data_IF_831571322175
#
_entry.id   IF_831571322175
#
_cell.length_a   1.000
_cell.length_b   1.000
_cell.length_c   1.000
_cell.angle_alpha   90.00
_cell.angle_beta   90.00
_cell.angle_gamma   90.00
#
_symmetry.space_group_name_H-M   'P 1'
#
loop_
_entity.id
_entity.type
_entity.pdbx_description
1 polymer ?
#
# COMPACT_ATOMS: atom_id res chain seq x y z
N UNK A 1 2.09 23.16 10.07
CA UNK A 1 1.57 22.36 9.42
C UNK A 1 2.07 21.45 8.69
N UNK A 2 3.52 20.24 8.27
CA UNK A 2 3.62 19.82 7.74
C UNK A 2 3.33 19.08 6.34
N UNK A 3 2.49 19.84 5.24
CA UNK A 3 2.41 19.05 4.24
C UNK A 3 2.94 18.05 3.63
N UNK A 4 3.17 17.13 4.18
CA UNK A 4 4.09 15.82 3.36
C UNK A 4 3.04 15.53 2.27
N UNK A 5 3.83 16.50 1.55
CA UNK A 5 3.49 15.76 0.14
C UNK A 5 3.72 14.52 -0.03
N UNK A 6 2.32 13.32 -0.52
CA UNK A 6 2.27 12.39 -0.93
C UNK A 6 3.45 12.10 -1.62
N UNK A 7 3.82 11.59 -1.66
CA UNK A 7 4.80 11.07 -2.57
C UNK A 7 4.07 10.39 -3.70
N UNK A 8 4.57 9.89 -4.37
CA UNK A 8 3.18 9.01 -6.23
C UNK A 8 4.58 8.15 -6.38
N UNK A 9 4.45 6.94 -6.90
CA UNK A 9 5.19 6.19 -7.76
C UNK A 9 4.37 5.24 -8.89
N UNK A 10 4.30 5.00 -10.24
CA UNK A 10 4.35 4.40 -10.85
C UNK A 10 4.10 2.60 -10.24
N UNK A 11 3.11 2.18 -10.31
CA UNK A 11 3.48 0.34 -9.98
C UNK A 11 2.59 -0.38 -11.57
N UNK A 12 3.40 -1.22 -11.39
CA UNK A 12 2.57 -2.53 -12.61
C UNK A 12 1.46 -2.93 -12.57
N UNK A 13 0.30 -2.78 -13.49
CA UNK A 13 -1.37 -3.30 -13.16
C UNK A 13 -1.04 -4.83 -12.58
N UNK A 14 0.17 -5.52 -13.35
CA UNK A 14 0.00 -6.77 -12.79
C UNK A 14 0.13 -6.73 -11.30
N UNK A 15 1.05 -5.99 -10.10
CA UNK A 15 1.39 -5.59 -9.00
C UNK A 15 0.19 -5.55 -8.41
N UNK A 16 -0.95 -4.46 -9.28
CA UNK A 16 -2.07 -4.14 -8.03
C UNK A 16 -3.06 -4.95 -8.54
N UNK A 17 -3.45 -5.74 -9.37
CA UNK A 17 -3.67 -7.47 -9.44
C UNK A 17 -3.56 -7.97 -8.40
N UNK A 18 -2.36 -8.14 -8.14
CA UNK A 18 -1.71 -9.10 -7.20
C UNK A 18 -2.24 -8.64 -5.46
N UNK A 19 -2.39 -7.04 -5.53
CA UNK A 19 -2.51 -6.99 -4.41
C UNK A 19 -4.27 -7.26 -4.03
N UNK A 20 -4.99 -7.08 -4.95
CA UNK A 20 -6.15 -7.20 -5.07
C UNK A 20 -6.66 -8.36 -4.66
N UNK A 21 -5.54 -9.09 -5.46
CA UNK A 21 -6.20 -10.87 -4.95
C UNK A 21 -5.65 -11.34 -3.60
N UNK A 22 -4.15 -11.09 -3.05
CA UNK A 22 -3.72 -11.41 -1.73
C UNK A 22 -3.86 -10.88 -0.84
N UNK A 23 -4.32 -9.39 -0.91
CA UNK A 23 -4.38 -8.72 0.71
C UNK A 23 -5.46 -8.78 0.83
N UNK A 24 -5.76 -9.55 2.44
CA UNK A 24 -6.92 -9.64 3.26
C UNK A 24 -7.21 -8.27 3.73
N UNK A 25 -8.51 -8.18 4.18
CA UNK A 25 -9.08 -7.17 5.18
C UNK A 25 -8.11 -7.04 5.92
N UNK A 26 -7.52 -7.98 6.92
CA UNK A 26 -7.14 -7.86 7.88
C UNK A 26 -5.49 -7.28 7.36
N UNK A 27 -4.73 -7.56 6.46
CA UNK A 27 -3.89 -6.90 5.50
C UNK A 27 -3.90 -5.46 5.53
N UNK A 28 -4.77 -4.86 4.92
CA UNK A 28 -5.30 -3.75 4.90
C UNK A 28 -5.35 -3.06 5.79
N UNK A 29 -6.42 -3.74 7.10
CA UNK A 29 -5.89 -3.17 7.98
C UNK A 29 -4.36 -2.71 8.96
N UNK A 30 -3.67 -3.50 8.93
CA UNK A 30 -2.12 -3.33 9.14
C UNK A 30 -1.50 -2.16 8.14
N UNK A 31 -1.62 -2.09 6.85
CA UNK A 31 -1.18 -1.40 6.39
C UNK A 31 -1.34 -0.42 7.10
N UNK A 32 -2.53 0.63 7.59
CA UNK A 32 -3.59 1.38 8.16
C UNK A 32 -2.59 1.87 9.25
N UNK A 33 -2.42 0.83 10.19
CA UNK A 33 -2.19 0.88 11.58
C UNK A 33 -0.54 1.05 11.15
N UNK A 34 0.32 0.54 10.85
CA UNK A 34 1.55 0.79 10.27
C UNK A 34 1.96 2.34 9.90
N UNK A 35 0.79 3.04 8.96
CA UNK A 35 1.07 4.64 8.23
C UNK A 35 0.95 5.36 9.59
N UNK A 36 -0.14 5.05 10.55
CA UNK A 36 -0.44 5.77 11.68
C UNK A 36 0.54 5.84 12.63
N UNK A 37 1.55 4.35 13.08
CA UNK A 37 2.56 4.14 13.48
C UNK A 37 3.74 5.20 13.26
N UNK A 38 4.07 5.76 12.02
CA UNK A 38 4.91 6.37 11.29
C UNK A 38 4.08 8.06 11.38
N UNK A 39 3.30 8.34 11.84
CA UNK A 39 2.47 9.57 11.94
C UNK A 39 1.95 10.20 10.46
N UNK A 40 1.79 9.18 9.88
CA UNK A 40 0.99 9.25 8.48
C UNK A 40 -0.57 8.48 8.49
N UNK A 41 -1.56 9.56 8.85
CA UNK A 41 -3.14 9.73 9.25
C UNK A 41 -3.37 8.87 7.66
N UNK A 42 -3.42 7.79 7.73
CA UNK A 42 -4.21 7.31 6.32
C UNK A 42 -5.81 6.60 6.55
N UNK A 43 -6.84 7.29 6.17
CA UNK A 43 -8.47 6.67 6.54
C UNK A 43 -7.99 4.88 6.09
N UNK A 44 -8.49 3.98 6.41
CA UNK A 44 -8.67 2.21 5.81
C UNK A 44 -9.28 2.60 4.89
N UNK A 45 -10.18 3.74 4.23
CA UNK A 45 -11.10 3.63 2.78
C UNK A 45 -10.19 4.10 1.84
N UNK A 46 -9.18 4.64 2.20
CA UNK A 46 -7.95 5.09 1.41
C UNK A 46 -7.10 4.13 0.43
N UNK A 47 -6.87 3.28 1.67
CA UNK A 47 -5.59 2.12 1.30
C UNK A 47 -6.30 1.20 0.79
N UNK A 48 -7.56 0.76 0.94
CA UNK A 48 -8.49 0.02 0.24
C UNK A 48 -9.08 0.61 -1.06
N UNK A 49 -9.25 1.86 -1.61
CA UNK A 49 -8.80 2.40 -3.05
C UNK A 49 -7.89 2.19 -3.49
N UNK A 50 -6.86 2.29 -2.94
CA UNK A 50 -5.68 2.25 -3.41
C UNK A 50 -5.21 1.38 -3.88
N UNK A 51 -5.45 0.08 -3.07
CA UNK A 51 -4.75 -1.04 -2.87
C UNK A 51 -5.88 -2.33 -4.19
N UNK A 52 -7.04 -1.40 -4.61
CA UNK A 52 -7.80 -2.19 -5.53
C UNK A 52 -8.25 -1.57 -6.44
N UNK A 53 -8.32 -0.33 -6.96
CA UNK A 53 -8.12 0.50 -8.04
C UNK A 53 -6.94 0.42 -8.93
N UNK A 54 -7.14 0.20 -10.43
CA UNK A 54 -5.99 0.30 -11.44
C UNK A 54 -6.09 2.26 -11.58
N UNK A 55 -5.20 2.60 -11.39
CA UNK A 55 -4.77 4.04 -11.87
C UNK A 55 -3.13 4.09 -12.32
N UNK A 56 -2.74 5.51 -12.62
CA UNK A 56 -1.77 5.33 -13.40
C UNK A 56 -0.34 6.00 -11.89
N UNK A 57 -0.87 6.68 -10.67
CA UNK A 57 0.28 6.92 -9.70
C UNK A 57 -0.57 6.68 -8.25
N UNK A 58 0.13 5.86 -7.98
CA UNK A 58 -0.03 5.09 -6.32
C UNK A 58 0.84 5.97 -5.31
N UNK A 59 0.24 5.95 -4.00
CA UNK A 59 0.77 6.53 -3.19
C UNK A 59 1.59 5.78 -2.76
N UNK A 60 2.95 6.07 -2.67
CA UNK A 60 4.42 5.47 -2.55
C UNK A 60 4.10 4.27 -0.75
N UNK A 61 4.01 5.68 -0.12
CA UNK A 61 3.57 4.91 1.31
C UNK A 61 2.87 3.83 1.60
N UNK A 62 1.54 3.88 0.68
CA UNK A 62 0.73 2.70 1.00
C UNK A 62 1.08 1.40 -0.04
N UNK A 63 1.76 1.74 -0.73
CA UNK A 63 2.49 0.67 -1.98
C UNK A 63 3.77 -0.26 -0.87
N UNK A 64 4.71 1.05 -0.49
CA UNK A 64 5.84 0.26 0.37
C UNK A 64 5.48 -0.82 1.70
N UNK A 65 4.42 -0.14 2.46
CA UNK A 65 3.65 -0.95 3.33
C UNK A 65 2.86 -2.21 2.77
N UNK A 66 2.13 -2.02 1.90
CA UNK A 66 1.58 -3.19 1.31
C UNK A 66 3.08 -4.47 0.90
N UNK A 67 3.91 -3.97 0.24
CA UNK A 67 4.73 -4.54 0.09
C UNK A 67 5.34 -5.67 1.31
N UNK A 68 5.81 -4.73 2.04
CA UNK A 68 5.87 -5.16 3.40
C UNK A 68 5.61 -6.30 4.04
N UNK A 69 4.19 -6.03 4.56
CA UNK A 69 3.56 -6.59 4.63
C UNK A 69 3.16 -8.49 3.96
N UNK A 70 3.12 -8.09 2.06
CA UNK A 70 3.01 -9.39 1.90
C UNK A 70 4.29 -9.96 2.10
N UNK A 71 5.39 -9.68 1.54
CA UNK A 71 6.48 -9.98 2.15
C UNK A 71 6.88 -10.56 3.72
N UNK A 72 6.43 -10.16 4.38
CA UNK A 72 6.15 -10.84 5.77
C UNK A 72 5.38 -12.58 5.74
N UNK A 73 4.41 -12.02 5.72
CA UNK A 73 3.12 -13.04 5.44
C UNK A 73 3.46 -13.88 4.72
N UNK A 74 3.54 -14.05 3.68
CA UNK A 74 3.97 -14.70 2.37
C UNK A 74 5.56 -15.19 2.43
N UNK A 75 6.51 -14.39 2.18
CA UNK A 75 7.54 -14.82 1.47
C UNK A 75 8.05 -14.37 0.29
N UNK A 76 7.16 -13.28 -0.14
CA UNK A 76 6.90 -12.50 -1.17
C UNK A 76 8.29 -11.78 -1.45
N UNK A 77 8.99 -11.39 -2.87
CA UNK A 77 9.45 -10.02 -2.58
C UNK A 77 9.40 -9.42 -4.10
N UNK A 78 9.04 -8.39 -3.48
CA UNK A 78 8.57 -7.28 -4.97
C UNK A 78 9.97 -7.00 -5.22
N UNK A 79 10.04 -6.89 -6.50
CA UNK A 79 11.31 -6.04 -7.06
C UNK A 79 11.36 -4.59 -6.83
N UNK A 80 12.19 -4.48 -6.47
CA UNK A 80 12.24 -2.82 -6.13
C UNK A 80 12.69 -2.04 -7.49
N UNK A 81 11.58 -1.60 -7.96
CA UNK A 81 11.86 -0.99 -9.52
C UNK A 81 11.89 0.51 -8.69
#
# INVERSE_FOLDING_TARGET
MLNTEKQKIEVSPLEIVFFYNNMTSTMKRMVADRLNENGLSAKRENIYRELQTLKKEYDAEIITQARRILKEFKGLEFNNQ
#
